data_IF_276619649439
#
_entry.id   IF_276619649439
#
_cell.length_a   1.000
_cell.length_b   1.000
_cell.length_c   1.000
_cell.angle_alpha   90.00
_cell.angle_beta   90.00
_cell.angle_gamma   90.00
#
_symmetry.space_group_name_H-M   'P 1'
#
loop_
_entity.id
_entity.type
_entity.pdbx_description
1 polymer ?
#
# COMPACT_ATOMS: atom_id res chain seq x y z
N UNK A 1 23.16 14.38 14.37
CA UNK A 1 23.30 13.20 13.97
C UNK A 1 24.48 12.73 13.75
N UNK A 2 24.80 11.43 14.32
CA UNK A 2 26.40 10.69 13.97
C UNK A 2 26.60 10.50 12.93
N UNK A 3 27.71 9.85 12.51
CA UNK A 3 27.75 9.12 11.56
C UNK A 3 27.16 8.48 11.28
N UNK A 4 27.36 7.01 10.16
CA UNK A 4 26.32 6.08 9.59
C UNK A 4 27.12 4.67 10.73
N UNK A 5 28.41 4.94 11.21
CA UNK A 5 29.24 4.07 12.18
C UNK A 5 28.86 4.62 13.89
N UNK A 6 28.35 5.62 13.90
CA UNK A 6 27.60 6.03 14.97
C UNK A 6 25.88 5.98 15.60
N UNK A 7 25.12 5.45 14.61
CA UNK A 7 23.79 5.20 14.76
C UNK A 7 23.41 4.00 15.88
N UNK A 8 23.29 4.34 16.84
CA UNK A 8 22.90 3.93 17.74
C UNK A 8 21.41 3.24 17.33
N UNK A 9 20.81 1.58 18.24
CA UNK A 9 19.63 0.93 17.89
C UNK A 9 18.91 1.42 18.73
N UNK A 10 17.45 1.61 18.39
CA UNK A 10 16.39 2.09 19.16
C UNK A 10 15.41 1.13 19.36
N UNK A 11 14.62 0.82 20.62
CA UNK A 11 13.23 -0.03 20.75
C UNK A 11 12.60 1.55 21.01
N UNK A 12 11.58 1.05 20.09
CA UNK A 12 10.42 2.28 20.19
C UNK A 12 9.25 1.11 20.07
N UNK A 13 8.45 1.40 21.51
CA UNK A 13 7.96 0.64 22.49
C UNK A 13 6.69 1.43 22.48
N UNK A 14 5.57 0.49 22.08
CA UNK A 14 4.20 1.00 22.40
C UNK A 14 3.15 0.80 23.41
N UNK A 15 2.39 2.30 23.91
CA UNK A 15 2.00 2.23 25.24
C UNK A 15 0.49 2.71 24.88
N UNK A 16 -0.45 1.87 24.52
CA UNK A 16 -2.06 2.34 24.54
C UNK A 16 -1.70 3.97 23.27
N UNK A 17 -1.67 4.84 23.64
CA UNK A 17 -1.31 6.05 23.04
C UNK A 17 -0.62 7.23 22.65
N UNK A 18 0.62 6.43 23.05
CA UNK A 18 2.11 6.85 22.68
C UNK A 18 2.90 5.80 22.99
N UNK A 19 4.62 6.24 22.61
CA UNK A 19 5.78 5.51 22.60
C UNK A 19 6.04 6.09 23.13
N UNK A 20 7.23 4.78 24.00
CA UNK A 20 8.55 5.39 24.20
C UNK A 20 9.87 4.95 23.29
N UNK A 21 10.74 6.16 23.05
CA UNK A 21 11.77 5.47 21.98
C UNK A 21 13.04 5.56 23.12
N UNK A 22 13.66 4.33 23.32
CA UNK A 22 14.82 3.93 24.03
C UNK A 22 15.96 3.71 23.16
N UNK A 23 17.03 3.99 23.37
CA UNK A 23 18.10 3.86 23.12
C UNK A 23 18.80 2.62 23.65
N UNK A 24 19.27 1.47 23.20
CA UNK A 24 19.22 0.06 23.53
C UNK A 24 20.46 -0.57 24.30
N UNK A 25 21.49 0.45 23.62
CA UNK A 25 22.70 0.25 24.85
C UNK A 25 22.74 1.35 25.64
N UNK A 26 22.53 2.69 25.94
CA UNK A 26 22.62 3.56 27.34
C UNK A 26 21.02 3.22 28.11
N UNK A 27 20.19 2.83 27.35
CA UNK A 27 18.72 2.37 28.23
C UNK A 27 18.11 3.72 28.40
N UNK A 28 18.20 4.36 27.84
CA UNK A 28 18.12 5.92 27.82
C UNK A 28 17.02 6.06 27.00
N UNK A 29 15.54 6.73 27.76
CA UNK A 29 14.28 7.28 26.75
C UNK A 29 15.05 8.63 26.22
N UNK A 30 14.62 9.06 24.99
CA UNK A 30 14.79 9.83 24.10
C UNK A 30 13.42 10.75 24.78
N UNK A 31 13.93 12.13 25.36
CA UNK A 31 13.34 13.76 25.44
C UNK A 31 13.28 14.20 24.87
N UNK A 32 12.37 15.42 24.94
CA UNK A 32 12.88 16.99 24.48
C UNK A 32 12.88 17.72 25.83
N UNK A 33 13.85 18.74 25.95
CA UNK A 33 14.18 19.86 27.10
C UNK A 33 13.43 21.32 26.46
N UNK A 34 13.68 21.71 27.32
CA UNK A 34 12.66 23.06 27.36
C UNK A 34 13.55 24.13 25.98
N UNK A 35 14.75 23.83 25.63
CA UNK A 35 15.11 24.54 24.59
C UNK A 35 14.89 23.57 23.16
N UNK A 36 14.02 23.07 23.21
CA UNK A 36 13.55 22.04 22.11
C UNK A 36 14.34 20.90 21.36
N UNK A 37 15.99 20.97 22.32
CA UNK A 37 16.53 19.53 21.84
C UNK A 37 16.28 18.47 22.37
N UNK A 38 16.44 17.37 21.57
CA UNK A 38 16.09 16.04 21.90
C UNK A 38 17.52 15.62 22.53
N UNK A 39 17.23 14.98 23.66
CA UNK A 39 18.25 14.00 24.59
C UNK A 39 17.79 12.89 24.93
N UNK A 40 18.88 12.20 25.12
CA UNK A 40 18.35 11.27 25.78
C UNK A 40 18.89 10.79 27.37
N UNK A 41 17.55 10.85 28.66
CA UNK A 41 16.95 10.81 29.59
C UNK A 41 17.04 9.40 30.60
N UNK A 42 17.08 9.64 31.52
CA UNK A 42 16.07 8.43 32.14
C UNK A 42 14.83 8.50 33.24
N UNK A 43 14.50 9.12 32.59
CA UNK A 43 13.12 10.27 32.77
C UNK A 43 12.33 8.73 32.22
N UNK A 44 11.39 8.56 33.03
CA UNK A 44 10.27 7.23 32.99
C UNK A 44 9.42 7.44 32.11
N UNK A 45 9.17 8.77 31.97
CA UNK A 45 8.00 9.83 31.86
C UNK A 45 7.89 10.60 30.35
N UNK A 46 9.08 10.27 29.62
CA UNK A 46 9.30 10.84 28.32
C UNK A 46 8.56 9.93 27.00
N UNK A 47 7.47 10.32 26.84
CA UNK A 47 6.72 10.02 25.54
C UNK A 47 6.18 10.29 24.78
N UNK A 48 6.52 10.05 23.77
CA UNK A 48 6.08 10.20 21.99
C UNK A 48 4.86 9.75 21.38
N UNK A 49 3.91 10.81 21.10
CA UNK A 49 3.06 10.82 20.14
C UNK A 49 3.67 10.56 18.99
N UNK A 50 3.68 9.52 17.92
CA UNK A 50 4.15 9.16 16.74
C UNK A 50 2.90 9.66 16.16
N UNK A 51 2.76 11.01 15.35
CA UNK A 51 2.06 11.45 14.81
C UNK A 51 2.73 11.00 13.16
N UNK A 52 1.71 10.54 11.95
CA UNK A 52 2.02 10.64 10.89
C UNK A 52 2.50 12.26 10.10
N UNK A 53 3.80 12.26 9.45
CA UNK A 53 4.07 13.64 9.13
C UNK A 53 3.03 13.93 7.48
N UNK A 54 1.90 14.22 7.47
CA UNK A 54 1.12 14.03 6.28
C UNK A 54 1.25 15.02 5.23
N UNK A 55 2.83 15.35 5.31
CA UNK A 55 3.24 15.60 4.08
C UNK A 55 2.70 15.23 2.84
N UNK A 56 2.10 15.86 2.17
CA UNK A 56 1.10 15.20 1.03
C UNK A 56 1.85 14.56 -0.08
N UNK A 57 2.05 12.79 0.25
CA UNK A 57 2.88 12.08 -1.00
C UNK A 57 3.04 12.66 -2.49
N UNK A 58 3.73 13.12 -3.33
CA UNK A 58 2.99 13.66 -4.61
C UNK A 58 2.78 12.37 -5.27
N UNK A 59 1.60 11.77 -5.24
CA UNK A 59 1.12 10.80 -5.79
C UNK A 59 1.46 10.66 -7.10
N UNK A 60 1.71 11.43 -7.94
CA UNK A 60 2.26 11.65 -9.37
C UNK A 60 3.47 11.17 -9.56
N UNK A 61 4.65 11.03 -8.74
CA UNK A 61 6.16 10.92 -8.60
C UNK A 61 6.22 9.49 -7.92
N UNK A 62 5.04 8.97 -7.50
CA UNK A 62 5.43 7.48 -7.05
C UNK A 62 5.42 6.96 -8.25
N UNK A 63 6.46 5.52 -7.66
CA UNK A 63 7.01 4.68 -8.48
C UNK A 63 5.48 3.95 -8.61
N UNK A 64 5.30 2.77 -10.24
CA UNK A 64 4.57 2.21 -10.14
C UNK A 64 5.15 0.37 -9.42
N UNK A 65 4.64 -0.35 -8.68
CA UNK A 65 4.94 -1.65 -8.88
C UNK A 65 4.49 -2.43 -9.84
N UNK A 66 4.99 -3.40 -10.64
CA UNK A 66 4.16 -4.13 -11.49
C UNK A 66 4.62 -5.47 -11.57
N UNK A 67 3.44 -6.44 -11.54
CA UNK A 67 3.31 -7.59 -11.14
C UNK A 67 4.58 -8.41 -12.48
N UNK A 68 5.08 -7.96 -12.88
CA UNK A 68 6.02 -8.55 -14.25
C UNK A 68 7.45 -8.35 -13.96
N UNK A 69 7.88 -7.51 -12.58
CA UNK A 69 8.98 -6.53 -12.70
C UNK A 69 10.21 -8.87 -12.57
N UNK A 70 11.14 -8.52 -13.42
CA UNK A 70 12.28 -9.64 -13.37
C UNK A 70 12.72 -10.54 -11.71
N UNK A 71 12.77 -9.49 -10.59
CA UNK A 71 12.93 -9.55 -9.08
C UNK A 71 11.48 -10.50 -8.18
N UNK A 72 10.51 -10.59 -8.92
CA UNK A 72 9.66 -11.30 -8.50
C UNK A 72 8.13 -12.06 -9.21
N UNK A 73 8.20 -11.48 -10.91
CA UNK A 73 7.91 -12.23 -11.37
C UNK A 73 7.35 -13.32 -11.40
N UNK A 74 8.33 -14.77 -11.52
CA UNK A 74 8.73 -16.02 -11.76
C UNK A 74 8.33 -16.67 -9.96
N UNK A 75 7.81 -15.73 -9.01
CA UNK A 75 7.56 -16.12 -8.07
C UNK A 75 6.16 -17.44 -8.01
N UNK A 76 6.14 -18.36 -7.29
CA UNK A 76 4.77 -19.16 -7.01
C UNK A 76 3.95 -18.33 -6.43
N UNK A 77 2.70 -18.33 -7.01
CA UNK A 77 1.87 -17.85 -6.08
C UNK A 77 0.17 -18.83 -5.63
N UNK A 78 0.76 -19.04 -4.67
CA UNK A 78 -0.45 -20.05 -4.38
C UNK A 78 0.38 -21.12 -3.24
N UNK A 79 -0.63 -21.66 -2.94
CA UNK A 79 -0.05 -22.96 -1.48
C UNK A 79 0.56 -23.95 -2.29
N UNK A 80 1.13 -25.02 -1.15
CA UNK A 80 1.44 -26.21 -1.67
C UNK A 80 1.00 -27.30 -2.53
N UNK A 81 -0.17 -27.16 -2.52
CA UNK A 81 -1.46 -27.80 -3.51
C UNK A 81 -2.10 -27.21 -4.50
N UNK A 82 -1.34 -25.89 -4.80
CA UNK A 82 -1.44 -25.13 -6.09
C UNK A 82 -0.33 -25.62 -7.04
N UNK A 83 -0.32 -25.87 -7.93
CA UNK A 83 0.41 -26.52 -9.15
C UNK A 83 1.21 -25.13 -9.89
N UNK A 84 2.50 -25.96 -9.68
CA UNK A 84 3.43 -24.59 -10.46
C UNK A 84 3.53 -24.96 -11.99
N UNK A 85 2.70 -23.68 -12.46
CA UNK A 85 2.12 -23.57 -13.62
C UNK A 85 2.33 -21.97 -13.76
N UNK A 86 2.71 -22.22 -15.11
CA UNK A 86 2.75 -20.28 -15.60
C UNK A 86 1.50 -19.29 -15.81
N UNK A 87 0.64 -20.05 -14.76
CA UNK A 87 -0.58 -19.14 -14.68
C UNK A 87 -0.51 -19.08 -13.11
N UNK A 88 0.19 -19.30 -12.31
CA UNK A 88 0.04 -19.82 -10.98
C UNK A 88 1.53 -18.51 -10.34
N UNK A 89 1.74 -17.78 -10.99
CA UNK A 89 3.09 -17.29 -10.23
C UNK A 89 2.83 -15.24 -10.76
N UNK A 90 3.62 -14.41 -9.92
CA UNK A 90 3.28 -13.29 -9.66
C UNK A 90 2.91 -12.56 -11.15
N UNK A 91 3.73 -12.69 -11.83
CA UNK A 91 3.58 -12.25 -13.59
C UNK A 91 1.80 -12.15 -14.19
N UNK A 92 1.59 -13.55 -13.84
CA UNK A 92 0.18 -13.83 -14.61
C UNK A 92 -0.48 -13.70 -13.60
N UNK A 93 -1.14 -13.74 -12.09
CA UNK A 93 -1.95 -14.05 -11.01
C UNK A 93 -1.67 -13.10 -10.07
N UNK A 94 -0.55 -12.29 -10.30
CA UNK A 94 -0.27 -10.91 -9.10
C UNK A 94 -1.04 -9.88 -8.68
N UNK A 95 -1.80 -9.75 -9.78
CA UNK A 95 -2.62 -8.20 -10.14
C UNK A 95 -3.06 -7.57 -8.76
N UNK A 96 -4.11 -8.72 -7.89
CA UNK A 96 -4.38 -8.39 -6.53
C UNK A 96 -3.28 -7.69 -5.85
N UNK A 97 -2.39 -8.93 -5.78
CA UNK A 97 -1.35 -8.69 -4.74
C UNK A 97 -0.68 -7.10 -4.81
N UNK A 98 -0.34 -6.73 -6.01
CA UNK A 98 0.28 -5.72 -6.67
C UNK A 98 -0.38 -4.78 -6.42
N UNK A 99 -2.13 -4.72 -7.13
CA UNK A 99 -2.32 -3.32 -6.55
C UNK A 99 -2.49 -2.91 -5.24
N UNK A 100 -2.38 -3.95 -4.16
CA UNK A 100 -2.32 -3.95 -2.59
C UNK A 100 -1.32 -3.22 -2.50
N UNK A 101 -0.24 -3.54 -2.98
CA UNK A 101 1.18 -3.24 -2.54
C UNK A 101 1.33 -1.32 -3.19
N UNK A 102 0.76 -0.69 -4.50
CA UNK A 102 0.83 0.04 -5.29
C UNK A 102 -0.64 1.33 -4.19
N UNK A 103 -1.11 0.55 -3.47
CA UNK A 103 -2.38 1.12 -2.21
C UNK A 103 -1.65 1.29 -1.33
N UNK A 104 -1.47 0.84 -0.30
CA UNK A 104 -0.39 0.87 0.51
C UNK A 104 0.77 1.60 0.36
N UNK A 105 1.39 1.75 -0.78
CA UNK A 105 2.64 2.79 -0.91
C UNK A 105 2.13 4.17 -1.07
N UNK A 106 1.21 4.32 -1.92
CA UNK A 106 0.53 6.10 -2.21
C UNK A 106 -0.02 6.20 -0.78
N UNK A 107 -0.15 5.79 0.26
CA UNK A 107 -0.85 5.79 1.46
C UNK A 107 -0.15 6.06 2.26
N UNK A 108 0.87 5.42 2.64
CA UNK A 108 2.16 5.63 3.59
C UNK A 108 3.75 5.58 2.88
N UNK A 109 3.83 5.92 1.83
CA UNK A 109 5.27 5.33 1.38
C UNK A 109 6.32 4.38 1.89
N UNK A 110 5.25 3.33 2.38
CA UNK A 110 5.74 2.50 2.68
C UNK A 110 5.51 1.38 1.84
N UNK A 111 6.53 0.40 1.15
CA UNK A 111 7.01 -0.84 0.30
C UNK A 111 6.34 -1.91 0.84
N UNK A 112 5.27 -2.13 1.21
CA UNK A 112 4.76 -4.05 1.79
C UNK A 112 5.49 -4.82 1.12
N UNK A 113 6.32 -5.90 1.10
CA UNK A 113 6.52 -7.08 0.96
C UNK A 113 5.29 -7.83 0.46
N UNK A 114 5.26 -7.89 -1.26
CA UNK A 114 4.47 -8.68 -1.87
C UNK A 114 4.30 -10.01 -1.79
N UNK A 115 5.85 -10.59 -1.23
CA UNK A 115 5.47 -11.89 -0.37
C UNK A 115 4.74 -12.42 0.05
N UNK A 116 4.61 -11.63 1.62
CA UNK A 116 4.07 -11.54 2.87
C UNK A 116 2.66 -11.46 2.47
N UNK A 117 2.51 -10.55 1.33
CA UNK A 117 0.78 -10.64 1.16
C UNK A 117 -0.16 -11.80 0.45
N UNK A 118 1.63 -12.11 -0.32
CA UNK A 118 0.40 -13.21 -1.05
C UNK A 118 0.59 -14.58 0.04
N UNK A 119 1.74 -15.08 0.26
CA UNK A 119 1.33 -16.47 1.27
C UNK A 119 0.08 -15.98 2.19
N UNK A 120 0.13 -14.71 2.83
CA UNK A 120 -1.31 -14.58 3.29
C UNK A 120 -2.66 -14.91 2.86
N UNK A 121 -2.78 -14.23 1.43
CA UNK A 121 -3.49 -14.69 0.51
C UNK A 121 -3.96 -16.18 0.50
N UNK A 122 -2.35 -17.17 -0.20
CA UNK A 122 -2.60 -18.42 -0.19
C UNK A 122 -3.29 -18.84 0.92
N UNK A 123 -2.69 -18.86 2.75
CA UNK A 123 -3.12 -19.30 3.89
C UNK A 123 -4.47 -19.28 3.79
N UNK A 124 -4.89 -18.12 3.57
CA UNK A 124 -6.11 -17.83 4.23
C UNK A 124 -7.56 -17.88 2.78
N UNK A 125 -6.86 -18.92 1.94
CA UNK A 125 -7.77 -19.04 0.77
C UNK A 125 -8.76 -17.98 0.25
N UNK A 126 -7.45 -16.76 -0.36
CA UNK A 126 -7.79 -15.84 -1.11
C UNK A 126 -7.31 -16.05 -2.60
N UNK A 127 -6.17 -16.72 -2.50
CA UNK A 127 -5.53 -17.24 -4.06
C UNK A 127 -6.54 -18.17 -4.79
N UNK A 128 -7.32 -17.96 -5.33
CA UNK A 128 -7.80 -18.77 -6.22
C UNK A 128 -7.12 -19.35 -7.98
N UNK A 129 -6.78 -20.67 -7.69
CA UNK A 129 -6.32 -21.01 -8.97
C UNK A 129 -6.29 -20.86 -10.58
N UNK A 130 -4.98 -21.08 -11.15
CA UNK A 130 -5.68 -20.58 -12.10
C UNK A 130 -5.91 -18.92 -12.64
N UNK A 131 -6.63 -17.89 -11.55
CA UNK A 131 -7.26 -17.01 -12.06
C UNK A 131 -6.66 -15.84 -10.92
N UNK A 132 -6.35 -15.76 -9.85
CA UNK A 132 -6.02 -14.51 -9.14
C UNK A 132 -6.22 -14.45 -8.02
N UNK A 133 -6.31 -13.24 -7.13
CA UNK A 133 -6.51 -12.91 -5.90
C UNK A 133 -8.34 -12.68 -5.73
N UNK A 134 -9.21 -12.95 -4.72
CA UNK A 134 -10.38 -13.09 -4.45
C UNK A 134 -10.41 -11.53 -3.72
N UNK A 135 -11.60 -11.02 -4.01
CA UNK A 135 -12.02 -9.32 -3.20
C UNK A 135 -12.27 -9.74 -2.04
N UNK A 136 -12.48 -10.34 -1.46
CA UNK A 136 -11.99 -10.95 0.20
C UNK A 136 -10.80 -10.22 0.73
N UNK A 137 -9.78 -10.13 -0.12
CA UNK A 137 -8.55 -10.41 0.17
C UNK A 137 -8.20 -9.12 1.11
N UNK A 138 -8.85 -7.93 0.19
CA UNK A 138 -8.34 -6.46 0.36
C UNK A 138 -8.94 -6.37 1.63
N UNK A 139 -9.68 -6.49 2.44
CA UNK A 139 -10.85 -6.27 3.79
C UNK A 139 -9.47 -7.03 4.82
N UNK A 140 -9.10 -8.08 4.33
CA UNK A 140 -8.67 -9.00 5.06
C UNK A 140 -7.17 -8.37 5.26
N UNK A 141 -6.53 -7.88 4.24
CA UNK A 141 -5.16 -7.32 4.23
C UNK A 141 -4.93 -5.86 5.14
N UNK A 142 -6.29 -5.66 4.48
CA UNK A 142 -6.19 -4.16 5.99
C UNK A 142 -6.44 -4.44 7.76
N UNK A 143 -7.22 -5.99 7.84
CA UNK A 143 -7.18 -6.26 8.59
C UNK A 143 -6.07 -7.12 9.35
N UNK A 144 -5.32 -7.33 8.88
CA UNK A 144 -4.07 -8.49 9.18
C UNK A 144 -2.58 -7.41 9.24
N UNK A 145 -2.49 -6.46 8.11
CA UNK A 145 -1.23 -5.32 7.82
C UNK A 145 -1.69 -3.95 8.06
N UNK A 146 -2.85 -3.51 8.37
CA UNK A 146 -3.31 -2.33 8.47
C UNK A 146 -2.17 -1.26 9.58
N UNK A 147 -1.68 -2.19 10.66
CA UNK A 147 -1.32 -1.68 11.67
C UNK A 147 0.29 -1.34 11.49
N UNK A 148 1.24 -2.84 10.52
CA UNK A 148 2.37 -2.32 10.55
C UNK A 148 2.25 -1.37 8.85
N UNK A 149 1.47 -1.17 8.18
CA UNK A 149 1.80 -0.13 7.04
C UNK A 149 1.52 1.40 7.62
N UNK A 150 0.20 1.22 8.19
CA UNK A 150 -0.32 2.53 8.38
C UNK A 150 -1.79 2.76 7.53
N UNK A 151 -2.75 1.86 7.26
CA UNK A 151 -3.55 1.81 6.61
C UNK A 151 -4.57 1.12 6.99
N UNK A 152 -6.05 1.60 6.82
CA UNK A 152 -7.13 0.52 7.01
C UNK A 152 -8.02 0.27 5.61
N UNK A 153 -8.90 -0.78 5.70
CA UNK A 153 -10.20 -0.45 4.76
C UNK A 153 -11.52 0.30 5.01
N UNK A 154 -11.47 0.82 4.40
CA UNK A 154 -12.93 2.03 4.06
C UNK A 154 -14.29 1.55 3.55
N UNK A 155 -14.23 0.16 3.32
CA UNK A 155 -15.29 0.43 2.39
C UNK A 155 -15.51 -0.35 0.79
N UNK A 156 -16.16 -0.52 0.23
CA UNK A 156 -16.43 -0.63 -1.51
C UNK A 156 -17.60 -0.34 -1.65
N UNK A 157 -17.87 0.26 -3.14
CA UNK A 157 -18.42 0.43 -3.79
C UNK A 157 -18.88 0.62 -5.44
N UNK A 158 -19.18 1.43 -6.23
CA UNK A 158 -19.38 1.17 -7.36
C UNK A 158 -19.26 2.43 -8.36
N UNK A 159 -19.54 3.90 -7.24
CA UNK A 159 -20.20 4.75 -7.48
C UNK A 159 -18.93 5.72 -8.19
N UNK A 160 -18.51 6.35 -9.05
CA UNK A 160 -17.58 7.22 -9.21
C UNK A 160 -17.58 8.35 -8.57
N UNK A 161 -19.49 8.91 -8.31
CA UNK A 161 -19.68 10.29 -7.28
C UNK A 161 -18.64 9.94 -5.80
N UNK A 162 -18.57 8.36 -5.50
CA UNK A 162 -18.16 7.98 -3.95
C UNK A 162 -16.72 7.96 -3.85
N UNK A 163 -15.98 7.39 -5.04
CA UNK A 163 -14.89 7.63 -5.54
C UNK A 163 -14.27 8.69 -5.57
N UNK A 164 -14.88 9.73 -6.06
CA UNK A 164 -14.06 11.09 -6.41
C UNK A 164 -14.13 11.87 -4.63
N UNK A 165 -15.02 11.36 -4.05
CA UNK A 165 -15.29 11.96 -2.77
C UNK A 165 -13.99 11.37 -1.83
N UNK A 166 -13.89 10.19 -2.10
CA UNK A 166 -12.61 9.36 -1.39
C UNK A 166 -10.92 9.71 -1.67
N UNK A 167 -11.23 9.94 -2.87
CA UNK A 167 -9.70 10.40 -3.36
C UNK A 167 -9.32 11.50 -2.69
N UNK A 168 -10.46 12.78 -2.71
CA UNK A 168 -10.56 14.38 -2.09
C UNK A 168 -9.90 14.35 -0.79
N UNK A 169 -10.32 13.56 0.08
CA UNK A 169 -10.58 13.17 0.99
C UNK A 169 -9.02 12.17 1.64
N UNK A 170 -8.25 11.61 0.38
CA UNK A 170 -6.52 11.50 0.43
C UNK A 170 -6.96 9.72 0.67
N UNK A 171 -8.25 8.84 0.25
CA UNK A 171 -7.89 7.80 0.08
C UNK A 171 -7.20 6.96 -1.04
N UNK A 172 -7.03 5.77 -1.35
CA UNK A 172 -6.92 5.13 -2.19
C UNK A 172 -7.93 4.17 -2.50
N UNK A 173 -8.13 3.97 -4.03
CA UNK A 173 -9.13 2.98 -4.46
C UNK A 173 -8.12 1.48 -5.11
N UNK A 174 -8.22 0.21 -4.89
CA UNK A 174 -8.18 -0.57 -5.79
C UNK A 174 -9.53 -0.78 -6.75
N UNK A 175 -8.96 -0.94 -7.98
CA UNK A 175 -10.35 -0.94 -9.10
C UNK A 175 -10.61 -2.30 -9.52
N UNK A 176 -11.73 -3.13 -9.76
CA UNK A 176 -11.81 -4.46 -10.18
C UNK A 176 -12.25 -4.12 -11.61
N UNK A 177 -11.32 -4.54 -12.47
CA UNK A 177 -11.14 -4.28 -14.08
C UNK A 177 -11.66 -6.22 -14.43
N UNK A 178 -11.94 -6.48 -15.54
CA UNK A 178 -12.76 -7.17 -15.81
C UNK A 178 -11.30 -8.30 -16.16
N UNK A 179 -11.17 -9.61 -14.76
CA UNK A 179 -10.25 -10.19 -14.82
C UNK A 179 -8.61 -9.24 -14.53
N UNK A 180 -8.71 -8.18 -13.86
CA UNK A 180 -7.62 -7.81 -13.37
C UNK A 180 -7.86 -6.63 -12.22
N UNK A 181 -7.28 -6.17 -11.74
CA UNK A 181 -7.21 -5.31 -10.38
C UNK A 181 -5.95 -4.10 -10.94
N UNK A 182 -6.52 -2.95 -10.58
CA UNK A 182 -5.63 -1.61 -10.57
C UNK A 182 -5.92 -0.92 -9.35
N UNK A 183 -4.95 0.03 -8.97
CA UNK A 183 -5.47 1.09 -7.56
C UNK A 183 -5.37 2.34 -8.33
N UNK A 184 -6.27 2.96 -8.18
CA UNK A 184 -6.51 4.94 -8.41
C UNK A 184 -5.95 5.76 -7.13
N UNK A 185 -5.14 6.39 -7.44
CA UNK A 185 -4.35 7.28 -6.05
C UNK A 185 -5.10 8.19 -6.03
N UNK A 186 -5.10 8.88 -6.69
CA UNK A 186 -5.72 10.59 -6.94
C UNK A 186 -6.77 10.72 -7.93
N UNK A 187 -6.96 12.27 -7.96
CA UNK A 187 -8.38 12.61 -8.62
C UNK A 187 -7.88 13.65 -8.45
N UNK A 188 -7.73 14.35 -10.29
CA UNK A 188 -7.47 15.63 -10.47
C UNK A 188 -8.70 16.51 -11.12
N UNK A 189 -9.27 16.88 -10.49
CA UNK A 189 -10.02 17.85 -10.43
C UNK A 189 -10.57 18.78 -11.22
N UNK A 190 -8.44 19.58 -11.59
CA UNK A 190 -8.87 20.72 -12.75
C UNK A 190 -9.26 19.79 -14.18
N UNK A 191 -8.68 18.82 -14.17
CA UNK A 191 -8.34 18.13 -15.81
C UNK A 191 -9.41 16.85 -15.93
N UNK A 192 -10.48 16.45 -14.46
CA UNK A 192 -11.19 15.69 -14.40
C UNK A 192 -10.93 14.39 -14.56
N UNK A 193 -9.66 13.77 -14.44
CA UNK A 193 -8.80 13.11 -14.61
C UNK A 193 -8.18 12.38 -13.13
N UNK A 194 -8.27 10.77 -13.45
CA UNK A 194 -7.92 9.33 -12.42
C UNK A 194 -6.53 9.39 -12.41
N UNK A 195 -5.63 9.35 -11.54
CA UNK A 195 -4.10 8.71 -11.21
C UNK A 195 -4.36 6.99 -11.32
N UNK A 196 -4.28 6.81 -12.16
CA UNK A 196 -4.13 5.11 -12.43
C UNK A 196 -2.68 4.64 -12.40
N UNK A 197 -2.23 3.66 -10.92
CA UNK A 197 -1.36 2.65 -11.24
C UNK A 197 -1.49 1.39 -11.47
N UNK A 198 -1.31 0.73 -13.17
CA UNK A 198 -1.40 -0.36 -13.18
C UNK A 198 -0.16 -1.62 -12.65
N UNK A 199 -0.64 -2.49 -12.07
CA UNK A 199 0.65 -3.76 -11.84
C UNK A 199 0.46 -4.81 -12.93
N UNK A 200 -0.09 -4.28 -14.30
CA UNK A 200 0.12 -5.00 -15.16
C UNK A 200 0.01 -3.96 -16.51
N UNK A 201 1.11 -3.35 -16.19
CA UNK A 201 1.76 -2.39 -17.62
C UNK A 201 2.33 -3.06 -18.66
N UNK A 202 1.33 -2.39 -19.48
CA UNK A 202 1.40 -2.68 -20.80
C UNK A 202 1.82 -1.94 -21.62
N UNK A 203 2.66 -1.25 -22.42
CA UNK A 203 2.98 -0.05 -23.38
C UNK A 203 2.20 0.19 -24.10
N UNK A 204 1.29 -1.15 -24.72
CA UNK A 204 0.43 -0.30 -25.50
C UNK A 204 -1.36 -0.34 -25.15
N UNK A 205 -0.93 -0.18 -23.25
CA UNK A 205 -2.26 0.71 -22.64
C UNK A 205 -1.32 1.72 -22.35
N UNK A 206 -0.54 2.27 -22.99
CA UNK A 206 -0.29 3.78 -22.59
C UNK A 206 0.31 4.28 -21.03
N UNK A 207 0.48 3.01 -20.33
CA UNK A 207 0.70 3.24 -18.80
C UNK A 207 1.93 3.26 -19.06
N UNK A 208 2.77 3.97 -17.51
CA UNK A 208 4.13 4.55 -17.28
C UNK A 208 4.06 3.85 -16.57
N UNK A 209 6.04 3.65 -16.27
CA UNK A 209 6.24 3.19 -14.60
C UNK A 209 6.28 4.12 -13.28
N UNK A 210 5.35 5.48 -14.05
CA UNK A 210 4.66 6.23 -12.89
C UNK A 210 3.12 6.39 -13.59
N UNK A 211 1.91 6.04 -12.75
CA UNK A 211 0.85 6.31 -12.64
C UNK A 211 0.56 6.83 -14.35
N UNK A 212 -0.94 6.47 -14.42
CA UNK A 212 -1.39 7.51 -15.41
C UNK A 212 -2.92 7.92 -15.50
N UNK A 213 -2.85 9.47 -15.87
CA UNK A 213 -3.75 10.09 -16.00
C UNK A 213 -5.40 9.52 -16.81
N UNK A 214 -5.77 8.86 -16.51
CA UNK A 214 -6.89 8.59 -17.33
C UNK A 214 -8.62 9.18 -17.12
N UNK A 215 -9.12 9.49 -18.06
CA UNK A 215 -10.90 10.32 -17.63
C UNK A 215 -11.71 9.25 -17.17
N UNK A 216 -12.80 9.63 -16.76
CA UNK A 216 -13.59 8.45 -16.00
C UNK A 216 -14.26 7.50 -17.47
N UNK A 217 -14.04 7.95 -18.43
CA UNK A 217 -14.83 7.73 -19.84
C UNK A 217 -13.74 6.17 -20.09
N UNK A 218 -12.74 6.57 -19.50
CA UNK A 218 -11.37 5.79 -19.78
C UNK A 218 -12.20 4.86 -19.03
N UNK A 219 -12.25 4.90 -17.43
CA UNK A 219 -12.74 3.82 -16.61
C UNK A 219 -13.68 3.19 -16.75
N UNK A 220 -14.83 3.76 -17.22
CA UNK A 220 -15.82 3.27 -17.39
C UNK A 220 -16.70 2.53 -18.79
N UNK A 221 -15.46 2.68 -20.11
CA UNK A 221 -15.80 2.20 -21.23
C UNK A 221 -14.23 1.23 -21.59
N UNK A 222 -14.53 0.65 -22.54
CA UNK A 222 -13.56 -0.09 -23.00
C UNK A 222 -12.73 -1.21 -22.17
N UNK A 223 -11.27 -1.25 -22.42
CA UNK A 223 -10.61 -2.78 -22.05
C UNK A 223 -10.38 -2.00 -20.22
N UNK A 224 -10.78 -1.03 -19.60
CA UNK A 224 -10.61 -0.86 -17.99
C UNK A 224 -11.78 -1.22 -17.76
N UNK A 225 -12.94 -0.55 -18.13
CA UNK A 225 -14.86 -1.06 -17.69
C UNK A 225 -14.81 -1.73 -16.11
N UNK A 226 -14.38 -0.45 -14.96
CA UNK A 226 -14.42 -0.73 -13.76
C UNK A 226 -15.56 -1.03 -13.15
N UNK A 227 -15.88 -1.98 -12.39
CA UNK A 227 -16.54 -2.58 -11.80
C UNK A 227 -17.44 -2.46 -10.30
N UNK A 228 -16.06 -2.04 -9.27
CA UNK A 228 -16.28 -2.12 -8.27
C UNK A 228 -14.62 -1.31 -7.99
N UNK A 229 -14.87 -0.80 -6.58
CA UNK A 229 -13.88 -0.10 -6.00
C UNK A 229 -13.92 -0.20 -4.49
N UNK A 230 -12.50 -0.77 -4.27
CA UNK A 230 -11.97 -1.42 -2.71
C UNK A 230 -11.10 -0.11 -2.15
N UNK A 231 -11.74 0.44 -0.90
CA UNK A 231 -11.28 1.87 -0.56
C UNK A 231 -10.29 1.67 0.89
N UNK A 232 -8.67 2.09 0.61
CA UNK A 232 -8.29 2.54 1.78
C UNK A 232 -7.97 3.81 2.32
N UNK A 233 -7.48 3.89 3.22
CA UNK A 233 -7.16 5.30 4.04
C UNK A 233 -6.15 4.97 4.78
N UNK A 234 -4.84 6.34 5.12
CA UNK A 234 -4.27 6.49 5.94
C UNK A 234 -4.87 6.39 7.49
N UNK A 235 -4.10 5.26 8.18
CA UNK A 235 -4.04 5.44 9.52
C UNK A 235 -2.96 6.63 10.07
#
# INVERSE_FOLDING_TARGET
>A
WGSKQEAGTFLITRKKDYYTICDETTKRNLSQNDGSILEFTTDSNAVWRLTRNKKAIEKENLQVFVQFDPVWAKHHYGNETTKDTDTNNFCTSGCGIFATVNAIYSLSGHFPDPYELAQYASDKHYRIEDCGTDSGFFKAAAEKFGYKYGFSYDGSGESFKELKEKLKEGDTAIAYLPGHYGTIVDYNAKKDKYLLMDPHYLPKRGTSSFGDWVSQKDLEEGTLMVQTFFYYKAE
#
